data_IF_416423966750
#
_entry.id   IF_416423966750
#
_cell.length_a   1.000
_cell.length_b   1.000
_cell.length_c   1.000
_cell.angle_alpha   90.00
_cell.angle_beta   90.00
_cell.angle_gamma   90.00
#
_symmetry.space_group_name_H-M   'P 1'
#
loop_
_entity.id
_entity.type
_entity.pdbx_description
1 polymer ?
#
# COMPACT_ATOMS: atom_id res chain seq x y z
N UNK A 1 -8.26 0.42 -22.40
CA UNK A 1 -7.36 -0.49 -22.54
C UNK A 1 -7.61 -1.61 -21.68
N UNK A 2 -8.31 -1.41 -20.37
CA UNK A 2 -8.45 -2.57 -19.45
C UNK A 2 -9.55 -3.55 -19.89
N UNK A 3 -10.47 -3.01 -20.68
CA UNK A 3 -11.75 -3.57 -21.41
C UNK A 3 -11.52 -4.67 -22.92
N UNK A 4 -10.43 -4.37 -23.22
CA UNK A 4 -9.98 -5.37 -24.23
C UNK A 4 -9.46 -7.09 -24.22
N UNK A 5 -8.87 -6.67 -22.53
CA UNK A 5 -8.47 -7.79 -22.21
C UNK A 5 -9.29 -9.10 -21.56
N UNK A 6 -10.58 -8.26 -21.03
CA UNK A 6 -11.32 -8.96 -20.17
C UNK A 6 -12.00 -10.44 -20.39
N UNK A 7 -12.12 -10.50 -21.95
CA UNK A 7 -12.90 -11.49 -23.07
C UNK A 7 -11.58 -12.79 -23.02
N UNK A 8 -10.52 -12.38 -23.03
CA UNK A 8 -9.18 -13.27 -23.74
C UNK A 8 -8.88 -14.15 -22.26
N UNK A 9 -9.10 -15.21 -22.06
CA UNK A 9 -8.45 -16.68 -21.22
C UNK A 9 -7.20 -16.88 -21.56
N UNK A 10 -6.16 -16.34 -20.29
CA UNK A 10 -4.54 -17.68 -20.34
C UNK A 10 -4.76 -18.24 -20.29
N UNK A 11 -5.34 -18.97 -18.77
CA UNK A 11 -5.33 -20.14 -18.82
C UNK A 11 -6.42 -21.68 -18.58
N UNK A 12 -6.08 -22.34 -19.03
CA UNK A 12 -7.16 -23.55 -19.00
C UNK A 12 -6.93 -24.83 -18.70
N UNK A 13 -7.87 -25.73 -18.09
CA UNK A 13 -7.72 -27.04 -17.29
C UNK A 13 -7.16 -28.43 -18.43
N UNK A 14 -6.03 -28.82 -18.67
CA UNK A 14 -5.06 -29.47 -19.06
C UNK A 14 -6.27 -31.22 -18.65
N UNK A 15 -7.06 -31.83 -19.71
CA UNK A 15 -7.22 -33.07 -19.46
C UNK A 15 -6.76 -33.97 -19.19
N UNK A 16 -5.39 -33.87 -19.73
CA UNK A 16 -3.81 -35.03 -19.58
C UNK A 16 -3.53 -34.53 -17.95
N UNK A 17 -3.43 -33.80 -17.90
CA UNK A 17 -2.17 -33.34 -16.37
C UNK A 17 -3.45 -33.22 -15.40
N UNK A 18 -4.94 -33.00 -15.35
CA UNK A 18 -5.77 -32.08 -14.43
C UNK A 18 -4.93 -30.95 -13.65
N UNK A 19 -4.32 -30.04 -14.15
CA UNK A 19 -3.87 -28.93 -14.05
C UNK A 19 -3.90 -27.66 -15.09
N UNK A 20 -4.20 -26.83 -14.70
CA UNK A 20 -4.28 -25.73 -15.43
C UNK A 20 -3.06 -25.43 -16.29
N UNK A 21 -2.69 -24.60 -17.33
CA UNK A 21 -1.81 -24.50 -18.19
C UNK A 21 -2.07 -23.31 -19.03
N UNK A 22 -0.39 -22.90 -19.26
CA UNK A 22 -0.60 -21.51 -19.76
C UNK A 22 -1.01 -22.08 -21.44
N UNK A 23 -1.50 -21.02 -22.38
CA UNK A 23 -1.71 -20.58 -23.52
C UNK A 23 -0.78 -21.54 -24.44
N UNK A 24 0.89 -20.72 -23.97
CA UNK A 24 1.62 -20.50 -24.29
C UNK A 24 2.69 -22.32 -24.35
N UNK A 25 1.75 -22.53 -23.58
CA UNK A 25 2.55 -24.33 -23.37
C UNK A 25 1.53 -25.48 -23.98
N UNK A 26 0.85 -25.01 -25.03
CA UNK A 26 0.40 -26.17 -25.66
C UNK A 26 -0.40 -26.15 -26.70
N UNK A 27 -0.14 -26.97 -27.93
CA UNK A 27 -0.34 -26.79 -29.30
C UNK A 27 -1.82 -25.98 -29.25
N UNK A 28 -1.44 -25.36 -30.49
CA UNK A 28 -2.21 -24.70 -30.91
C UNK A 28 -3.63 -25.22 -31.88
N UNK A 29 -5.23 -24.56 -31.76
CA UNK A 29 -6.41 -24.86 -31.76
C UNK A 29 -6.76 -26.20 -31.05
N UNK A 30 -7.50 -27.16 -31.43
CA UNK A 30 -8.48 -27.96 -30.66
C UNK A 30 -7.12 -29.19 -30.18
N UNK A 31 -6.32 -28.97 -30.76
CA UNK A 31 -5.29 -29.75 -29.95
C UNK A 31 -4.28 -29.67 -28.69
N UNK A 32 -5.11 -28.41 -28.64
CA UNK A 32 -4.14 -28.16 -26.92
C UNK A 32 -4.90 -29.17 -25.71
N UNK A 33 -6.28 -29.78 -25.86
CA UNK A 33 -6.96 -30.66 -24.78
C UNK A 33 -7.31 -30.01 -23.74
N UNK A 34 -7.71 -29.10 -23.63
CA UNK A 34 -8.34 -28.15 -22.62
C UNK A 34 -9.41 -28.13 -22.68
N UNK A 35 -10.50 -28.14 -21.38
CA UNK A 35 -11.38 -27.37 -21.02
C UNK A 35 -12.01 -26.56 -20.10
N UNK A 36 -12.59 -25.62 -19.99
CA UNK A 36 -12.51 -24.48 -18.97
C UNK A 36 -12.82 -25.16 -18.09
N UNK A 37 -12.42 -24.67 -16.73
CA UNK A 37 -12.62 -25.13 -15.37
C UNK A 37 -14.13 -24.78 -14.99
N UNK A 38 -14.97 -23.65 -15.69
CA UNK A 38 -16.03 -23.10 -14.86
C UNK A 38 -16.95 -23.81 -15.47
N UNK A 39 -16.90 -23.62 -16.60
CA UNK A 39 -18.53 -24.83 -17.55
C UNK A 39 -18.12 -25.82 -18.13
N UNK A 40 -16.67 -26.69 -17.99
CA UNK A 40 -16.12 -27.88 -18.83
C UNK A 40 -16.72 -27.69 -20.42
N UNK A 41 -16.81 -26.73 -20.88
CA UNK A 41 -16.39 -26.74 -22.50
C UNK A 41 -15.25 -26.67 -23.06
N UNK A 42 -15.13 -27.41 -24.07
CA UNK A 42 -13.85 -28.02 -24.64
C UNK A 42 -13.01 -26.32 -25.08
N UNK A 43 -11.89 -26.03 -25.17
CA UNK A 43 -11.25 -24.67 -25.29
C UNK A 43 -10.23 -24.82 -26.87
N UNK A 44 -10.59 -24.00 -27.15
CA UNK A 44 -9.67 -23.88 -28.43
C UNK A 44 -8.57 -22.73 -28.36
N UNK A 45 -6.95 -23.49 -28.57
CA UNK A 45 -5.48 -22.63 -27.88
C UNK A 45 -5.99 -21.45 -29.07
N UNK A 46 -6.04 -19.84 -29.18
CA UNK A 46 -5.43 -19.42 -30.12
C UNK A 46 -4.05 -18.64 -30.47
N UNK A 47 -3.65 -18.54 -31.46
CA UNK A 47 -2.42 -18.45 -31.29
C UNK A 47 -2.02 -17.86 -32.65
N UNK A 48 -1.28 -16.55 -32.53
CA UNK A 48 -1.22 -16.15 -33.84
C UNK A 48 0.02 -15.28 -33.71
N UNK A 49 0.57 -14.31 -34.97
CA UNK A 49 1.46 -13.10 -34.60
C UNK A 49 0.71 -11.97 -34.60
N UNK A 50 -0.01 -11.34 -34.46
CA UNK A 50 -0.88 -10.40 -34.70
C UNK A 50 -1.41 -10.02 -33.26
N UNK A 51 -2.49 -11.46 -32.73
CA UNK A 51 -3.51 -11.42 -31.88
C UNK A 51 -2.47 -12.19 -30.50
N UNK A 52 -3.01 -11.45 -29.71
CA UNK A 52 -2.96 -11.80 -27.65
C UNK A 52 -2.89 -13.14 -27.98
N UNK A 53 -2.19 -14.68 -27.66
CA UNK A 53 -2.67 -15.79 -27.25
C UNK A 53 -3.88 -16.04 -26.14
N UNK A 54 -4.69 -16.89 -26.53
CA UNK A 54 -5.53 -17.12 -25.44
C UNK A 54 -6.19 -18.12 -25.75
N UNK A 55 -6.78 -18.79 -24.64
CA UNK A 55 -7.98 -19.64 -25.48
C UNK A 55 -9.68 -18.75 -25.39
N UNK A 56 -10.27 -19.77 -26.40
CA UNK A 56 -11.90 -19.43 -26.13
C UNK A 56 -12.56 -20.97 -26.86
N UNK A 57 -13.82 -20.81 -26.02
CA UNK A 57 -14.41 -21.43 -26.23
C UNK A 57 -14.91 -22.32 -28.17
N UNK A 58 -15.08 -23.67 -27.79
CA UNK A 58 -15.31 -24.23 -29.02
C UNK A 58 -16.71 -24.13 -29.11
N UNK A 59 -17.40 -23.41 -29.92
CA UNK A 59 -18.51 -22.78 -30.55
C UNK A 59 -19.39 -23.86 -30.78
N UNK A 60 -18.89 -25.33 -31.33
CA UNK A 60 -19.57 -26.04 -31.78
C UNK A 60 -19.95 -26.64 -30.29
N UNK A 61 -19.82 -26.96 -29.27
CA UNK A 61 -20.43 -27.51 -28.21
C UNK A 61 -20.62 -26.39 -27.33
N UNK A 62 -21.18 -25.10 -27.81
CA UNK A 62 -22.04 -24.12 -27.14
C UNK A 62 -23.67 -24.64 -27.30
N UNK A 63 -24.43 -24.80 -26.22
CA UNK A 63 -26.00 -24.92 -26.23
C UNK A 63 -25.64 -23.19 -26.03
N UNK A 64 -26.52 -22.49 -26.88
CA UNK A 64 -27.15 -21.22 -26.44
C UNK A 64 -27.29 -20.41 -24.86
N UNK A 65 -27.46 -21.81 -24.21
CA UNK A 65 -27.67 -21.06 -22.84
C UNK A 65 -26.90 -21.45 -21.72
N UNK A 66 -25.52 -21.54 -22.38
CA UNK A 66 -24.35 -22.18 -21.28
C UNK A 66 -23.14 -21.76 -21.51
N UNK A 67 -23.16 -20.76 -22.85
CA UNK A 67 -22.45 -19.89 -22.65
C UNK A 67 -22.52 -18.39 -22.19
N UNK A 68 -23.92 -18.06 -21.77
CA UNK A 68 -24.62 -16.73 -21.07
C UNK A 68 -23.81 -17.15 -19.15
N UNK A 69 -23.55 -18.03 -18.91
CA UNK A 69 -23.50 -18.46 -17.26
C UNK A 69 -21.63 -18.66 -16.96
N UNK A 70 -20.70 -18.93 -18.51
CA UNK A 70 -19.62 -18.73 -17.91
C UNK A 70 -18.49 -17.71 -17.10
N UNK A 71 -19.09 -17.69 -15.45
CA UNK A 71 -17.82 -16.63 -14.97
C UNK A 71 -16.11 -17.26 -15.20
N UNK A 72 -15.56 -17.68 -16.52
CA UNK A 72 -14.13 -17.73 -16.43
C UNK A 72 -13.39 -16.93 -17.14
N UNK A 73 -13.74 -15.35 -16.47
CA UNK A 73 -12.73 -14.26 -16.95
C UNK A 73 -11.18 -14.28 -16.34
N UNK A 74 -10.41 -13.89 -17.58
CA UNK A 74 -9.39 -13.29 -17.23
C UNK A 74 -9.03 -13.75 -15.65
N UNK A 75 -9.06 -12.51 -14.71
CA UNK A 75 -9.21 -12.83 -13.53
C UNK A 75 -9.44 -13.59 -12.74
N UNK A 76 -10.36 -14.27 -13.22
CA UNK A 76 -10.65 -15.51 -12.11
C UNK A 76 -9.75 -16.48 -12.68
N UNK A 77 -9.52 -16.71 -13.62
CA UNK A 77 -7.88 -17.65 -14.61
C UNK A 77 -7.11 -17.23 -13.79
N UNK A 78 -6.65 -15.77 -14.12
CA UNK A 78 -5.05 -15.22 -12.97
C UNK A 78 -4.89 -15.44 -11.73
N UNK A 79 -5.73 -15.70 -10.73
CA UNK A 79 -6.06 -15.99 -9.58
C UNK A 79 -5.44 -17.62 -9.26
N UNK A 80 -6.63 -18.29 -9.90
CA UNK A 80 -6.58 -20.17 -9.68
C UNK A 80 -5.30 -20.30 -10.31
N UNK A 81 -4.11 -19.78 -11.45
CA UNK A 81 -2.98 -19.69 -11.87
C UNK A 81 -2.17 -19.53 -10.55
N UNK A 82 -2.53 -18.16 -9.85
CA UNK A 82 -1.54 -18.12 -8.81
C UNK A 82 -1.88 -18.98 -7.81
N UNK A 83 -2.96 -19.58 -7.67
CA UNK A 83 -3.20 -20.06 -6.56
C UNK A 83 -2.46 -21.75 -6.53
N UNK A 84 -2.65 -22.44 -8.07
CA UNK A 84 -1.85 -23.69 -8.23
C UNK A 84 0.00 -23.33 -8.09
N UNK A 85 0.58 -22.15 -8.54
CA UNK A 85 1.94 -21.70 -8.48
C UNK A 85 2.05 -21.81 -7.40
N UNK A 86 1.38 -21.54 -6.10
CA UNK A 86 1.21 -21.55 -4.67
C UNK A 86 1.51 -22.62 -3.99
N UNK A 87 0.62 -23.48 -4.80
CA UNK A 87 0.43 -25.07 -4.01
C UNK A 87 1.83 -25.69 -4.73
N UNK A 88 2.06 -25.40 -5.92
CA UNK A 88 3.18 -26.11 -6.79
C UNK A 88 5.03 -25.82 -5.97
N UNK A 89 4.26 -24.72 -4.96
CA UNK A 89 5.33 -23.70 -4.88
C UNK A 89 6.29 -23.39 -3.57
N UNK A 90 6.95 -23.55 -2.78
CA UNK A 90 7.76 -23.15 -1.93
C UNK A 90 8.30 -21.87 -1.66
N UNK A 91 8.15 -20.92 -2.01
CA UNK A 91 9.23 -19.36 -2.09
C UNK A 91 8.16 -18.04 -2.85
N UNK A 92 8.40 -17.11 -2.19
CA UNK A 92 7.70 -15.77 -1.72
C UNK A 92 8.20 -14.53 -1.17
N UNK A 93 8.47 -13.27 -2.19
CA UNK A 93 8.84 -12.57 -2.18
C UNK A 93 7.81 -11.88 -1.26
N UNK A 94 8.12 -10.97 -0.07
CA UNK A 94 7.83 -9.99 0.70
C UNK A 94 8.01 -8.24 0.53
N UNK A 95 7.46 -7.03 0.19
CA UNK A 95 7.59 -6.28 0.28
C UNK A 95 8.22 -5.38 1.50
N UNK A 96 8.76 -4.89 1.75
CA UNK A 96 9.29 -3.81 3.16
C UNK A 96 7.51 -3.25 3.75
N UNK A 97 7.60 -3.06 4.50
CA UNK A 97 6.47 -2.11 5.30
C UNK A 97 6.80 -1.16 6.00
N UNK A 98 6.27 0.07 5.62
CA UNK A 98 6.42 0.99 6.41
C UNK A 98 5.16 2.18 6.21
N UNK A 99 5.06 2.28 8.01
CA UNK A 99 3.34 2.73 8.36
C UNK A 99 3.70 4.15 8.88
N UNK A 100 3.29 5.70 8.26
CA UNK A 100 2.87 6.69 8.50
C UNK A 100 2.95 6.67 9.89
N UNK A 101 3.43 7.28 10.73
CA UNK A 101 3.49 7.82 12.53
C UNK A 101 3.32 9.37 12.81
N UNK A 102 2.59 9.72 13.09
CA UNK A 102 2.07 10.78 14.23
C UNK A 102 1.73 10.80 15.72
N UNK A 103 2.87 11.15 16.34
CA UNK A 103 2.56 11.67 17.91
C UNK A 103 1.38 12.31 18.46
N UNK A 104 0.83 11.66 19.25
CA UNK A 104 0.04 12.78 20.38
C UNK A 104 0.91 13.82 20.54
N UNK A 105 2.01 13.09 21.15
CA UNK A 105 2.80 14.30 22.57
C UNK A 105 4.48 14.81 21.91
N UNK A 106 4.41 15.00 20.46
CA UNK A 106 5.34 15.43 19.45
C UNK A 106 5.19 15.80 18.26
N UNK A 107 4.16 16.70 17.89
CA UNK A 107 3.64 17.26 16.65
C UNK A 107 4.49 16.97 15.36
N UNK A 108 6.05 17.48 15.44
CA UNK A 108 6.75 18.02 14.96
C UNK A 108 6.76 17.06 13.77
N UNK A 109 6.36 16.95 12.51
CA UNK A 109 6.74 15.63 11.39
C UNK A 109 6.02 14.70 11.36
N UNK A 110 5.28 14.46 9.78
CA UNK A 110 5.32 13.26 9.77
C UNK A 110 5.92 12.18 10.23
N UNK A 111 6.67 11.14 10.58
CA UNK A 111 7.32 10.50 10.43
C UNK A 111 7.26 8.98 9.90
N UNK A 112 8.28 8.00 9.39
CA UNK A 112 7.50 6.74 8.92
C UNK A 112 8.72 5.77 9.52
N UNK A 113 7.68 4.99 10.43
CA UNK A 113 8.55 3.64 11.22
C UNK A 113 8.06 2.46 10.19
N UNK A 114 9.54 2.04 9.87
CA UNK A 114 9.75 0.60 9.26
C UNK A 114 9.38 -0.68 10.43
N UNK A 115 8.42 -1.00 10.01
CA UNK A 115 7.80 -2.70 10.04
C UNK A 115 8.44 -3.69 9.69
N UNK A 116 8.82 -4.00 8.82
CA UNK A 116 10.02 -5.17 8.40
C UNK A 116 10.56 -4.34 7.18
N UNK A 117 11.69 -4.74 6.75
CA UNK A 117 12.70 -5.34 5.34
C UNK A 117 11.54 -5.89 4.73
N UNK A 118 11.90 -5.81 3.28
CA UNK A 118 11.81 -6.75 2.22
C UNK A 118 12.74 -7.87 1.92
N UNK A 119 11.97 -9.17 2.15
CA UNK A 119 12.55 -10.33 2.02
C UNK A 119 12.14 -11.63 1.07
N UNK A 120 12.85 -12.21 1.07
CA UNK A 120 12.44 -13.90 -0.01
C UNK A 120 12.41 -14.71 1.12
N UNK A 121 11.10 -15.16 1.82
CA UNK A 121 10.84 -16.46 2.57
C UNK A 121 10.28 -17.99 1.85
N UNK A 122 11.00 -18.45 2.64
CA UNK A 122 10.45 -20.53 2.39
C UNK A 122 9.17 -20.42 2.99
N UNK A 123 7.94 -21.07 2.67
CA UNK A 123 7.08 -21.25 2.62
C UNK A 123 6.48 -22.90 3.15
N UNK A 124 5.99 -22.89 3.55
CA UNK A 124 5.51 -24.54 3.77
C UNK A 124 3.62 -24.81 3.88
N UNK A 125 3.17 -26.09 3.78
CA UNK A 125 1.55 -26.12 3.94
C UNK A 125 0.43 -25.11 3.42
N UNK A 126 0.69 -24.80 2.12
CA UNK A 126 -0.26 -23.79 1.27
C UNK A 126 -1.58 -24.64 1.67
N UNK A 127 -2.49 -23.58 2.01
CA UNK A 127 -3.83 -23.63 2.03
C UNK A 127 -4.91 -23.22 1.79
N UNK A 128 -5.85 -23.74 0.53
CA UNK A 128 -7.04 -22.56 -0.08
C UNK A 128 -7.97 -21.90 1.04
N UNK A 129 -8.63 -21.08 0.94
CA UNK A 129 -10.17 -20.43 1.09
C UNK A 129 -9.62 -20.95 2.93
N UNK A 130 -8.61 -20.45 3.52
CA UNK A 130 -8.31 -20.17 5.16
C UNK A 130 -8.64 -19.17 5.38
N UNK A 131 -8.74 -18.79 6.85
CA UNK A 131 -8.89 -17.31 7.17
C UNK A 131 -9.39 -16.39 6.89
N UNK A 132 -10.32 -16.30 5.72
CA UNK A 132 -11.19 -15.68 4.28
C UNK A 132 -9.96 -15.37 3.86
N UNK A 133 -8.76 -15.62 3.60
CA UNK A 133 -7.77 -15.19 2.59
C UNK A 133 -7.88 -16.49 1.43
N UNK A 134 -7.16 -15.64 0.34
CA UNK A 134 -7.77 -17.29 -0.96
C UNK A 134 -6.38 -17.96 -0.89
N UNK A 135 -5.25 -17.95 -0.27
CA UNK A 135 -4.50 -18.70 0.15
C UNK A 135 -3.63 -18.61 1.60
N UNK A 136 -3.69 -19.72 2.37
CA UNK A 136 -2.67 -19.33 3.63
C UNK A 136 -1.09 -20.03 3.41
N UNK A 137 -0.13 -20.10 3.87
CA UNK A 137 0.96 -20.30 4.02
C UNK A 137 1.51 -20.33 5.59
N UNK A 138 2.42 -21.51 5.29
CA UNK A 138 3.08 -21.75 7.03
C UNK A 138 4.54 -20.78 6.60
N UNK A 139 5.05 -20.06 7.83
CA UNK A 139 6.39 -19.41 7.93
C UNK A 139 7.00 -19.81 9.40
N UNK A 140 7.76 -20.35 9.51
CA UNK A 140 8.55 -21.11 10.93
C UNK A 140 7.17 -20.77 11.97
N UNK A 141 6.52 -21.78 11.37
CA UNK A 141 5.42 -22.49 12.67
C UNK A 141 4.29 -21.00 12.63
N UNK A 142 4.28 -20.11 11.93
CA UNK A 142 2.95 -19.14 11.80
C UNK A 142 2.64 -19.09 10.23
N UNK A 143 1.27 -19.04 10.51
CA UNK A 143 0.28 -18.61 9.43
C UNK A 143 0.14 -16.91 9.02
N UNK A 144 0.69 -16.89 7.75
CA UNK A 144 0.81 -15.91 6.47
C UNK A 144 -0.37 -16.09 5.46
N UNK A 145 -1.42 -15.38 5.91
CA UNK A 145 -3.11 -15.24 4.86
C UNK A 145 -2.13 -14.24 3.42
N UNK A 146 -2.47 -14.80 2.30
CA UNK A 146 -2.17 -14.30 0.96
C UNK A 146 -3.97 -13.77 0.24
N UNK A 147 -4.01 -12.72 -0.03
CA UNK A 147 -5.18 -12.32 -1.10
C UNK A 147 -4.98 -11.89 -2.19
N UNK A 148 -5.41 -12.34 -3.25
CA UNK A 148 -5.57 -11.44 -4.49
C UNK A 148 -6.47 -10.41 -4.76
N UNK A 149 -5.95 -9.34 -5.21
CA UNK A 149 -6.96 -8.39 -5.51
C UNK A 149 -7.02 -7.81 -6.95
N UNK A 150 -8.04 -7.88 -7.72
CA UNK A 150 -8.25 -7.30 -8.95
C UNK A 150 -8.10 -5.64 -9.18
N UNK A 151 -7.70 -5.18 -8.07
CA UNK A 151 -7.83 -3.74 -7.88
C UNK A 151 -6.67 -3.28 -6.93
N UNK A 152 -6.17 -2.67 -7.10
CA UNK A 152 -4.66 -2.00 -5.79
C UNK A 152 -6.26 -1.71 -4.60
N UNK A 153 -6.79 -1.24 -4.86
CA UNK A 153 -7.80 -0.63 -3.65
C UNK A 153 -8.43 -1.67 -2.76
N UNK A 154 -7.94 -2.08 -1.76
CA UNK A 154 -8.85 -2.62 -0.59
C UNK A 154 -9.24 -2.02 0.49
N UNK A 155 -10.71 -2.01 0.59
CA UNK A 155 -11.30 -1.11 1.56
C UNK A 155 -11.66 -1.94 2.88
N UNK A 156 -10.83 -1.51 3.68
CA UNK A 156 -10.31 -1.97 5.14
C UNK A 156 -11.42 -2.14 6.05
N UNK A 157 -12.40 -1.81 5.90
CA UNK A 157 -13.76 -1.45 6.55
C UNK A 157 -14.29 -2.02 7.69
N UNK A 158 -13.80 -3.62 7.38
CA UNK A 158 -14.37 -5.08 8.56
C UNK A 158 -13.38 -5.89 9.18
N UNK A 159 -11.98 -6.00 8.22
CA UNK A 159 -11.35 -7.31 8.53
C UNK A 159 -10.55 -7.35 9.76
N UNK A 160 -10.81 -7.46 10.64
CA UNK A 160 -10.22 -7.85 12.02
C UNK A 160 -9.33 -9.14 11.65
N UNK A 161 -8.11 -9.02 11.59
CA UNK A 161 -7.03 -9.98 11.58
C UNK A 161 -6.40 -10.94 12.39
N UNK A 162 -6.56 -12.05 13.07
CA UNK A 162 -6.15 -12.35 14.00
C UNK A 162 -4.76 -12.10 14.57
N UNK A 163 -4.61 -12.05 16.02
CA UNK A 163 -3.53 -11.75 16.24
C UNK A 163 -2.07 -12.37 16.40
N UNK A 164 -2.78 -13.77 16.34
CA UNK A 164 -2.07 -14.67 15.78
C UNK A 164 -0.86 -14.94 14.87
N UNK A 165 -1.80 -14.09 13.62
CA UNK A 165 -0.95 -14.41 11.89
C UNK A 165 0.27 -14.01 12.39
N UNK A 166 1.70 -13.80 11.08
CA UNK A 166 2.53 -13.50 10.83
C UNK A 166 2.28 -12.33 10.21
N UNK A 167 1.17 -12.31 9.41
CA UNK A 167 0.57 -10.91 8.42
C UNK A 167 -0.46 -11.52 7.57
N UNK A 168 -1.33 -10.76 6.89
CA UNK A 168 -2.03 -10.87 5.88
C UNK A 168 -1.14 -10.22 4.69
N UNK A 169 -0.60 -10.68 3.48
CA UNK A 169 -0.13 -10.16 2.31
C UNK A 169 -1.50 -9.86 1.04
N UNK A 170 -1.21 -8.87 0.66
CA UNK A 170 -2.15 -8.75 -0.72
C UNK A 170 -1.27 -8.85 -2.03
N UNK A 171 -1.65 -9.38 -2.66
CA UNK A 171 -1.15 -9.29 -3.89
C UNK A 171 -1.91 -9.29 -5.22
N UNK A 172 -1.95 -7.78 -5.72
CA UNK A 172 -2.39 -6.69 -7.00
C UNK A 172 -2.09 -8.16 -8.52
N UNK A 173 -3.77 -8.12 -9.19
CA UNK A 173 -3.27 -8.87 -10.65
C UNK A 173 -3.76 -7.86 -11.50
N UNK A 174 -3.62 -6.27 -11.12
CA UNK A 174 -4.26 -5.59 -11.95
C UNK A 174 -3.41 -5.08 -13.47
N UNK A 175 -2.44 -5.55 -13.29
CA UNK A 175 -1.02 -5.50 -14.52
C UNK A 175 -0.36 -6.32 -14.44
N UNK A 176 -0.85 -7.55 -14.45
CA UNK A 176 0.44 -9.03 -14.76
C UNK A 176 0.33 -9.62 -16.20
N UNK A 177 -0.68 -8.80 -16.97
CA UNK A 177 -0.68 -9.40 -18.23
C UNK A 177 -0.06 -8.65 -19.30
N UNK A 178 1.29 -8.00 -19.03
CA UNK A 178 1.70 -6.93 -19.94
C UNK A 178 3.25 -6.62 -19.25
N UNK A 179 4.13 -6.28 -20.33
CA UNK A 179 5.56 -6.02 -19.92
C UNK A 179 5.87 -4.54 -19.20
N UNK A 180 6.98 -4.42 -19.21
CA UNK A 180 7.26 -2.97 -18.91
C UNK A 180 7.16 -1.60 -19.97
N UNK A 181 6.95 -2.54 -21.37
CA UNK A 181 6.94 -1.51 -22.37
C UNK A 181 4.82 -1.63 -22.77
N UNK A 182 4.44 -2.22 -21.91
CA UNK A 182 2.95 -2.49 -22.20
C UNK A 182 2.16 -3.10 -23.20
N UNK A 183 3.37 -4.14 -23.72
CA UNK A 183 3.17 -5.08 -24.62
C UNK A 183 2.31 -6.69 -24.05
N UNK A 184 1.56 -6.99 -24.22
CA UNK A 184 0.82 -8.88 -24.08
C UNK A 184 2.07 -9.48 -23.39
N UNK A 185 2.05 -10.12 -22.70
CA UNK A 185 3.14 -11.66 -22.49
C UNK A 185 2.53 -12.71 -22.71
N UNK A 186 2.77 -13.42 -24.18
CA UNK A 186 2.39 -14.71 -23.88
C UNK A 186 2.68 -15.82 -22.82
N UNK A 187 3.62 -15.63 -22.59
CA UNK A 187 4.08 -16.88 -21.08
C UNK A 187 4.07 -16.27 -19.56
N UNK A 188 2.46 -16.11 -19.35
CA UNK A 188 2.04 -15.51 -18.25
C UNK A 188 2.38 -16.03 -17.22
N UNK A 189 2.16 -17.47 -17.13
CA UNK A 189 2.49 -18.50 -16.22
C UNK A 189 3.86 -18.35 -15.50
N UNK A 190 4.71 -18.05 -15.92
CA UNK A 190 6.15 -17.52 -16.04
C UNK A 190 6.41 -16.51 -15.24
N UNK A 191 5.86 -15.40 -16.01
CA UNK A 191 5.78 -14.23 -15.12
C UNK A 191 5.01 -14.07 -14.03
N UNK A 192 4.21 -14.41 -13.58
CA UNK A 192 3.34 -14.66 -12.38
C UNK A 192 4.47 -15.69 -11.56
N UNK A 193 5.41 -16.65 -11.66
CA UNK A 193 6.16 -17.63 -10.94
C UNK A 193 7.29 -16.11 -10.70
N UNK A 194 7.30 -15.22 -11.57
CA UNK A 194 8.16 -14.72 -11.04
C UNK A 194 8.21 -13.35 -9.86
N UNK A 195 6.63 -12.81 -10.22
CA UNK A 195 5.91 -12.04 -9.50
C UNK A 195 5.31 -12.70 -8.09
N UNK A 196 5.02 -13.93 -8.05
CA UNK A 196 5.36 -14.78 -6.64
C UNK A 196 7.21 -14.56 -5.89
N UNK A 197 7.72 -15.00 -6.94
CA UNK A 197 9.26 -15.58 -6.31
C UNK A 197 10.28 -14.50 -6.28
N UNK A 198 10.06 -13.40 -6.55
CA UNK A 198 11.35 -12.07 -7.21
C UNK A 198 10.24 -11.32 -6.51
N UNK A 199 9.09 -10.50 -7.13
CA UNK A 199 8.54 -8.88 -7.00
C UNK A 199 7.97 -8.74 -6.25
N UNK A 200 8.24 -7.50 -5.73
CA UNK A 200 7.68 -7.21 -4.23
C UNK A 200 6.43 -5.76 -4.72
N UNK A 201 6.49 -4.98 -5.77
CA UNK A 201 5.90 -4.18 -5.88
C UNK A 201 4.43 -4.24 -6.78
N UNK A 202 3.94 -5.75 -7.05
CA UNK A 202 2.57 -5.93 -7.07
C UNK A 202 1.69 -6.52 -5.43
N UNK A 203 2.87 -6.43 -4.31
CA UNK A 203 2.33 -6.92 -3.55
C UNK A 203 2.46 -5.61 -2.16
N UNK A 204 1.52 -5.88 -1.18
CA UNK A 204 1.34 -5.01 -0.16
C UNK A 204 0.84 -6.01 1.27
N UNK A 205 1.07 -5.03 2.65
CA UNK A 205 0.99 -5.46 3.73
C UNK A 205 -0.57 -5.05 3.90
N UNK A 206 -1.91 -6.09 3.77
CA UNK A 206 -2.77 -5.47 4.49
C UNK A 206 -2.94 -5.51 6.22
N UNK A 207 -1.55 -6.47 7.18
CA UNK A 207 -2.11 -6.56 7.85
C UNK A 207 -0.48 -7.35 8.50
N UNK A 208 0.86 -6.29 9.03
CA UNK A 208 1.54 -7.29 9.81
C UNK A 208 1.39 -7.79 11.20
N UNK A 209 2.02 -8.64 11.80
CA UNK A 209 1.80 -8.28 13.42
C UNK A 209 3.60 -8.08 13.98
N UNK A 210 3.66 -7.32 13.69
CA UNK A 210 4.68 -6.41 14.56
C UNK A 210 4.10 -4.96 14.13
N UNK A 211 3.18 -4.44 13.59
CA UNK A 211 2.64 -3.32 13.40
C UNK A 211 2.76 -2.30 14.88
N UNK A 212 1.61 -3.76 15.75
CA UNK A 212 1.18 -2.74 17.01
C UNK A 212 2.78 -2.55 17.69
N UNK A 213 3.50 -3.96 17.47
CA UNK A 213 4.92 -3.56 18.62
C UNK A 213 5.68 -2.44 17.75
N UNK A 214 5.75 -2.08 16.70
CA UNK A 214 6.74 -1.30 16.54
C UNK A 214 6.21 0.16 16.26
N UNK A 215 4.75 0.29 16.69
CA UNK A 215 4.05 1.82 16.88
C UNK A 215 4.70 2.21 18.33
N UNK A 216 4.36 1.44 19.06
CA UNK A 216 4.55 1.49 20.22
C UNK A 216 5.98 1.75 20.95
N UNK A 217 7.06 1.45 20.58
CA UNK A 217 8.38 1.46 20.65
C UNK A 217 8.18 2.69 19.91
N UNK A 218 7.94 3.41 19.13
CA UNK A 218 8.42 4.67 18.49
C UNK A 218 7.44 5.49 19.74
N UNK A 219 6.41 5.36 19.94
CA UNK A 219 5.37 6.19 20.84
C UNK A 219 6.25 6.20 22.12
N UNK A 220 6.72 5.73 22.59
CA UNK A 220 8.34 5.35 24.13
C UNK A 220 9.00 6.34 23.24
N UNK A 221 9.89 6.04 22.29
CA UNK A 221 10.91 7.22 21.88
C UNK A 221 10.21 8.41 21.74
N UNK A 222 9.38 8.73 21.02
CA UNK A 222 8.99 10.08 20.92
C UNK A 222 8.73 11.08 22.27
N UNK A 223 7.81 10.23 23.38
CA UNK A 223 7.74 10.39 25.03
C UNK A 223 9.22 10.81 25.80
N UNK A 224 9.99 9.98 25.21
CA UNK A 224 11.59 10.32 25.98
C UNK A 224 12.52 11.65 25.18
N UNK A 225 11.89 11.67 24.16
CA UNK A 225 12.34 12.97 23.50
C UNK A 225 12.32 14.22 24.22
N UNK A 226 10.47 13.90 24.41
CA UNK A 226 9.80 14.77 24.52
C UNK A 226 10.26 15.52 25.77
N UNK A 227 10.06 14.72 26.85
CA UNK A 227 10.91 14.47 28.25
C UNK A 227 12.71 15.39 28.02
N UNK A 228 13.29 14.97 27.35
CA UNK A 228 14.91 15.51 26.95
C UNK A 228 14.68 16.69 26.86
N UNK A 229 13.88 17.10 25.41
CA UNK A 229 13.32 18.86 24.86
C UNK A 229 12.93 19.88 26.20
N UNK A 230 11.94 19.20 27.29
CA UNK A 230 11.47 20.23 28.20
C UNK A 230 12.66 20.04 29.25
N UNK A 231 13.33 19.24 29.38
CA UNK A 231 13.77 19.63 30.10
C UNK A 231 15.58 20.43 29.79
N UNK A 232 15.79 20.03 28.74
CA UNK A 232 17.07 21.13 27.77
C UNK A 232 16.23 22.24 28.11
N UNK A 233 14.92 22.92 27.91
CA UNK A 233 14.24 23.86 27.38
C UNK A 233 14.56 24.71 28.79
N UNK A 234 14.30 23.79 30.11
CA UNK A 234 13.88 23.79 31.13
C UNK A 234 15.31 24.87 31.99
N UNK A 235 16.48 23.95 31.71
CA UNK A 235 17.62 24.39 32.06
C UNK A 235 18.44 25.56 31.43
N UNK A 236 18.05 25.62 30.23
CA UNK A 236 18.85 27.04 29.33
C UNK A 236 17.87 28.48 29.70
N UNK A 237 16.58 28.02 30.29
CA UNK A 237 15.55 29.17 31.13
C UNK A 237 16.54 29.06 32.13
N UNK A 238 16.50 28.43 32.98
CA UNK A 238 17.06 28.85 34.45
C UNK A 238 18.66 29.79 34.16
N UNK A 239 19.66 29.31 32.94
CA UNK A 239 20.69 29.80 32.87
C UNK A 239 20.65 30.75 32.28
N UNK A 240 19.81 31.03 31.43
CA UNK A 240 19.69 32.65 30.79
C UNK A 240 18.23 33.40 32.27
N UNK A 241 18.12 33.17 33.26
CA UNK A 241 17.60 33.70 34.37
C UNK A 241 18.64 33.98 35.73
N UNK A 242 19.77 32.98 35.80
CA UNK A 242 20.85 33.16 36.49
C UNK A 242 21.72 33.97 36.15
N UNK A 243 22.34 34.35 34.54
CA UNK A 243 23.15 35.33 34.09
C UNK A 243 22.49 36.36 33.37
N UNK A 244 21.01 37.26 33.86
CA UNK A 244 20.79 37.93 34.18
C UNK A 244 21.51 39.18 34.82
N UNK A 245 21.99 40.69 34.36
CA UNK A 245 22.86 41.18 34.97
C UNK A 245 21.55 41.77 36.41
N UNK A 246 22.14 41.82 37.46
CA UNK A 246 21.82 42.66 38.48
C UNK A 246 21.98 43.79 38.35
N UNK A 247 20.64 44.27 37.46
CA UNK A 247 21.00 46.09 37.66
C UNK A 247 21.60 46.96 38.27
N UNK A 248 22.58 48.08 37.56
CA UNK A 248 22.51 49.50 38.59
C UNK A 248 23.23 50.13 37.14
N UNK A 249 22.80 51.56 37.20
CA UNK A 249 21.44 52.20 36.84
C UNK A 249 21.50 53.02 35.63
N UNK A 250 20.38 54.00 35.52
CA UNK A 250 20.39 54.01 34.03
C UNK A 250 21.04 55.50 33.51
N UNK A 251 20.77 55.46 32.23
CA UNK A 251 21.62 56.73 31.64
C UNK A 251 22.98 56.09 31.28
N UNK A 252 22.86 55.69 29.60
CA UNK A 252 23.59 56.62 28.72
C UNK A 252 22.58 56.44 27.10
N UNK A 253 22.30 57.16 26.72
CA UNK A 253 21.28 57.34 25.39
C UNK A 253 22.74 57.19 24.51
N UNK A 254 22.88 55.90 23.84
CA UNK A 254 23.56 55.66 22.34
C UNK A 254 22.00 55.35 21.64
N UNK A 255 22.21 56.23 20.44
CA UNK A 255 20.91 55.95 19.31
C UNK A 255 21.05 55.37 18.69
N UNK A 256 20.54 54.08 18.62
CA UNK A 256 20.51 53.17 17.37
C UNK A 256 19.54 53.47 16.48
N UNK A 257 19.88 53.35 14.98
CA UNK A 257 19.08 53.99 14.17
C UNK A 257 16.89 52.78 14.61
N UNK A 258 16.58 53.91 15.48
CA UNK A 258 15.05 53.59 14.87
C UNK A 258 14.62 53.64 13.84
N UNK A 259 14.27 52.38 12.71
CA UNK A 259 13.62 52.25 11.88
C UNK A 259 12.47 51.75 13.06
N UNK A 260 11.66 53.04 12.67
CA UNK A 260 10.08 53.24 13.04
C UNK A 260 9.06 51.85 12.34
N UNK A 261 9.27 50.86 13.05
CA UNK A 261 8.14 49.88 12.45
C UNK A 261 6.50 50.70 12.40
N UNK A 262 6.18 50.90 11.37
CA UNK A 262 4.55 51.48 11.04
C UNK A 262 4.03 50.12 11.26
N UNK A 263 3.01 50.67 12.29
CA UNK A 263 2.13 49.94 12.80
C UNK A 263 0.40 50.10 11.74
N UNK A 264 0.07 49.14 11.77
CA UNK A 264 -1.12 48.91 11.12
C UNK A 264 -2.29 48.49 11.92
N UNK A 265 -3.39 48.23 11.66
CA UNK A 265 -4.58 47.88 12.30
C UNK A 265 -5.07 46.36 11.64
N UNK A 266 -5.32 45.18 11.74
CA UNK A 266 -5.27 43.68 11.96
C UNK A 266 -6.57 43.90 12.19
N UNK A 267 -6.63 42.45 11.91
CA UNK A 267 -8.38 42.29 12.13
C UNK A 267 -7.70 40.64 12.03
N UNK A 268 -8.29 39.91 13.46
CA UNK A 268 -8.10 38.37 13.81
C UNK A 268 -9.45 37.78 12.54
N UNK A 269 -8.98 36.63 12.06
CA UNK A 269 -10.61 35.98 11.12
C UNK A 269 -11.08 35.13 12.45
N UNK A 270 -10.54 34.80 13.35
CA UNK A 270 -10.50 33.96 14.24
C UNK A 270 -12.11 34.28 15.64
N UNK A 271 -11.65 35.16 15.97
CA UNK A 271 -12.06 35.76 17.58
C UNK A 271 -12.64 37.07 16.96
N UNK A 272 -12.67 37.57 15.80
CA UNK A 272 -13.04 38.72 15.32
C UNK A 272 -12.29 39.92 16.19
N UNK A 273 -11.49 40.01 16.75
CA UNK A 273 -10.82 41.17 17.43
C UNK A 273 -10.20 41.89 16.27
N UNK A 274 -10.13 43.61 16.77
CA UNK A 274 -9.45 43.82 16.16
C UNK A 274 -8.11 44.65 16.93
N UNK A 275 -6.76 44.76 16.60
CA UNK A 275 -5.44 44.98 16.99
C UNK A 275 -4.31 45.41 15.86
N UNK A 276 -3.57 46.33 16.62
CA UNK A 276 -2.72 47.32 15.77
C UNK A 276 -1.16 45.80 16.05
N UNK A 277 -0.54 45.82 15.07
CA UNK A 277 0.06 44.86 14.74
C UNK A 277 1.35 45.35 13.80
N UNK A 278 2.45 44.96 13.22
CA UNK A 278 3.24 45.76 12.81
C UNK A 278 3.14 45.50 11.14
N UNK A 279 3.26 46.32 10.58
CA UNK A 279 3.04 46.45 8.43
C UNK A 279 4.06 45.16 8.39
N UNK A 280 5.07 44.51 8.98
CA UNK A 280 6.32 43.29 8.23
C UNK A 280 6.05 42.57 9.77
N UNK A 281 6.47 41.33 9.59
CA UNK A 281 6.68 40.10 10.43
C UNK A 281 5.27 39.27 10.57
N UNK A 282 5.46 38.99 11.42
CA UNK A 282 4.10 37.83 12.41
C UNK A 282 3.27 38.94 13.12
N UNK A 283 2.49 38.67 13.16
CA UNK A 283 1.16 39.57 14.08
C UNK A 283 0.17 38.75 14.34
N UNK A 284 0.36 37.63 15.47
CA UNK A 284 -0.07 36.79 15.65
C UNK A 284 -1.71 37.56 16.81
N UNK A 285 -2.63 36.90 16.93
CA UNK A 285 -3.93 38.06 17.18
C UNK A 285 -3.41 37.80 18.83
N UNK A 286 -3.46 39.37 19.77
CA UNK A 286 -3.04 39.26 21.47
C UNK A 286 -3.94 38.02 22.14
N UNK A 287 -5.34 38.20 21.55
CA UNK A 287 -6.18 37.44 22.43
C UNK A 287 -6.38 35.93 22.36
N UNK A 288 -5.96 35.72 20.74
CA UNK A 288 -6.35 34.13 20.83
C UNK A 288 -4.81 33.59 20.10
N UNK A 289 -3.83 34.24 20.10
CA UNK A 289 -2.58 33.67 19.50
C UNK A 289 -2.82 33.19 18.33
N UNK A 290 -3.94 33.15 17.38
CA UNK A 290 -4.13 32.98 16.10
C UNK A 290 -3.66 33.87 15.33
N UNK A 291 -2.71 32.94 14.02
CA UNK A 291 -2.18 33.38 13.08
C UNK A 291 -2.74 33.85 12.03
N UNK A 292 -4.02 33.46 11.62
CA UNK A 292 -5.27 33.38 11.05
C UNK A 292 -5.54 35.30 11.22
N UNK A 293 -5.14 36.08 10.68
CA UNK A 293 -5.52 37.44 10.55
C UNK A 293 -5.28 38.28 9.18
N UNK A 294 -6.13 39.62 8.96
CA UNK A 294 -5.92 40.10 7.49
C UNK A 294 -5.77 41.75 8.20
N UNK A 295 -5.72 42.51 7.35
CA UNK A 295 -6.09 44.13 7.14
C UNK A 295 -7.62 44.16 7.60
N UNK A 296 -8.04 45.12 8.13
CA UNK A 296 -9.60 45.26 7.74
C UNK A 296 -10.10 46.21 6.74
N UNK A 297 -11.08 45.36 6.23
CA UNK A 297 -11.61 46.60 4.42
C UNK A 297 -11.66 48.02 5.13
#
# INVERSE_FOLDING_TARGET
MLDALMNLIPFALSLETNTLVDVADVPSGKKCGCICPSCSIPLIAKKGDVLEWHFAHDSQFIEKDQELSCDYSWAVAVKMMIKQLLLEGNTLALPEYIINFQSIDYPRGKRQIKVTDSSIIHYENPELKLLECDVTVEVKGKKLGIILLTKHSFSNEDTLFEQALLGVLAISIENVGYDDGGKAVNHLRNQLRVLIESKTIAKHWLYHGREKAEFIKATEQDKLLSEKIAYIRANEQEEWLREKPRNKPENIITQKPTATLKKKQWYCVFCKFEYQGYLTGLNPCPQCNSHLYRTPK
#
